data_IF_663328449883
#
_entry.id   IF_663328449883
#
_cell.length_a   1.000
_cell.length_b   1.000
_cell.length_c   1.000
_cell.angle_alpha   90.00
_cell.angle_beta   90.00
_cell.angle_gamma   90.00
#
_symmetry.space_group_name_H-M   'P 1'
#
loop_
_entity.id
_entity.type
_entity.pdbx_description
1 polymer ?
#
# COMPACT_ATOMS: atom_id res chain seq x y z
N UNK A 1 -6.72 0.03 -11.45
CA UNK A 1 -5.90 -0.17 -10.38
C UNK A 1 -5.87 1.14 -9.00
N UNK A 2 -5.19 0.52 -7.89
CA UNK A 2 -4.99 2.03 -7.43
C UNK A 2 -3.59 1.72 -6.65
N UNK A 3 -3.01 3.48 -6.35
CA UNK A 3 -1.81 3.62 -5.49
C UNK A 3 -2.02 4.37 -4.67
N UNK A 4 -1.12 4.39 -3.91
CA UNK A 4 -0.95 5.01 -2.69
C UNK A 4 0.66 5.33 -2.51
N UNK A 5 1.14 6.62 -2.07
CA UNK A 5 2.23 6.73 -1.64
C UNK A 5 2.44 6.86 0.21
N UNK A 6 2.94 6.75 0.46
CA UNK A 6 3.33 6.82 2.06
C UNK A 6 4.43 7.57 2.56
N UNK A 7 4.36 8.50 3.43
CA UNK A 7 5.91 8.40 4.74
C UNK A 7 5.52 8.88 5.98
N UNK A 8 5.25 9.78 6.57
CA UNK A 8 4.69 10.35 7.83
C UNK A 8 3.13 9.49 7.73
N UNK A 9 2.68 9.86 6.85
CA UNK A 9 1.09 9.45 6.36
C UNK A 9 0.93 8.83 4.65
N UNK A 10 -0.42 8.43 4.42
CA UNK A 10 -0.97 8.17 2.78
C UNK A 10 -1.42 9.24 2.34
N UNK A 11 -0.46 9.07 1.07
CA UNK A 11 -1.23 10.22 0.29
C UNK A 11 -2.07 9.30 -1.37
N UNK A 12 -2.95 9.36 -1.75
CA UNK A 12 -3.59 8.58 -2.83
C UNK A 12 -3.21 8.82 -3.90
N UNK A 13 -2.75 8.52 -5.03
CA UNK A 13 -2.34 8.82 -5.79
C UNK A 13 -3.55 8.50 -7.07
N UNK A 14 -4.37 7.08 -7.33
CA UNK A 14 -5.28 7.41 -7.81
C UNK A 14 -6.11 6.26 -6.96
N UNK A 15 -7.13 5.55 -7.63
CA UNK A 15 -8.11 4.90 -6.91
C UNK A 15 -8.83 3.71 -8.34
N UNK A 16 -9.28 2.76 -7.91
CA UNK A 16 -9.80 1.98 -8.79
C UNK A 16 -10.71 2.46 -9.96
N UNK A 17 -11.62 3.54 -9.32
CA UNK A 17 -12.68 4.36 -10.48
C UNK A 17 -12.04 5.30 -11.78
N UNK A 18 -10.54 5.68 -11.57
CA UNK A 18 -10.00 6.49 -12.41
C UNK A 18 -9.32 5.95 -13.29
N UNK A 19 -9.20 4.57 -13.64
CA UNK A 19 -8.79 4.08 -14.45
C UNK A 19 -9.00 2.74 -14.89
N UNK A 20 -10.15 2.71 -16.39
CA UNK A 20 -10.42 1.41 -16.86
C UNK A 20 -9.70 0.50 -17.07
N UNK A 21 -9.82 -1.31 -17.37
CA UNK A 21 -9.04 -2.02 -17.81
C UNK A 21 -8.26 -1.66 -18.86
N UNK A 22 -8.82 -0.81 -19.90
CA UNK A 22 -8.70 -0.52 -21.48
C UNK A 22 -7.81 0.48 -21.84
N UNK A 23 -7.34 1.36 -20.14
CA UNK A 23 -6.82 2.92 -20.55
C UNK A 23 -5.82 2.57 -19.64
N UNK A 24 -4.75 1.82 -18.76
CA UNK A 24 -3.66 2.16 -17.81
C UNK A 24 -2.65 2.32 -18.16
N UNK A 25 -2.30 3.27 -18.97
CA UNK A 25 -1.26 3.84 -19.62
C UNK A 25 -1.48 5.58 -18.44
N UNK A 26 -2.20 5.94 -18.21
CA UNK A 26 -2.15 7.50 -17.31
C UNK A 26 -1.88 6.64 -16.45
N UNK A 27 -1.96 5.31 -15.40
CA UNK A 27 -1.70 5.15 -13.92
C UNK A 27 -0.57 4.37 -14.13
N UNK A 28 0.61 4.14 -15.28
CA UNK A 28 1.33 3.80 -15.54
C UNK A 28 2.34 5.03 -15.44
N UNK A 29 1.62 6.63 -15.93
CA UNK A 29 2.55 8.08 -15.93
C UNK A 29 2.93 8.35 -14.77
N UNK A 30 1.66 8.04 -13.64
CA UNK A 30 1.50 8.66 -12.54
C UNK A 30 2.67 7.69 -11.55
N UNK A 31 2.47 6.33 -11.72
CA UNK A 31 3.76 5.43 -10.96
C UNK A 31 4.89 5.59 -11.59
N UNK A 32 5.38 6.28 -13.10
CA UNK A 32 6.59 6.62 -13.51
C UNK A 32 7.04 8.19 -12.86
N UNK A 33 5.94 8.93 -12.42
CA UNK A 33 6.17 10.53 -11.79
C UNK A 33 6.36 10.36 -10.54
N UNK A 34 6.10 9.37 -9.47
CA UNK A 34 5.72 9.69 -8.22
C UNK A 34 7.16 10.43 -7.82
N UNK A 35 6.71 11.39 -6.29
CA UNK A 35 7.87 12.17 -5.71
C UNK A 35 8.09 11.27 -4.59
N UNK A 36 9.35 11.18 -4.31
CA UNK A 36 9.98 10.82 -3.69
C UNK A 36 9.52 11.65 -2.01
N UNK A 37 8.80 11.85 -1.17
CA UNK A 37 7.98 12.20 -0.21
C UNK A 37 9.09 12.34 1.02
N UNK A 38 9.99 11.31 1.02
CA UNK A 38 11.00 11.32 2.31
C UNK A 38 10.00 11.44 3.56
N UNK A 39 11.11 11.75 5.44
CA UNK A 39 10.61 12.14 6.19
C UNK A 39 10.77 10.75 7.08
N UNK A 40 9.53 9.95 6.46
CA UNK A 40 9.24 8.75 8.07
C UNK A 40 8.84 7.63 7.37
N UNK A 41 8.73 6.64 7.79
CA UNK A 41 8.45 5.29 7.35
C UNK A 41 7.45 4.54 7.78
N UNK A 42 6.12 4.96 7.73
CA UNK A 42 4.90 4.70 8.61
C UNK A 42 3.75 3.58 7.86
N UNK A 43 4.20 2.53 7.44
CA UNK A 43 3.46 1.60 6.96
C UNK A 43 2.07 1.24 7.44
N UNK A 44 1.99 1.59 8.83
CA UNK A 44 0.93 1.08 8.89
C UNK A 44 -0.24 2.08 8.90
N UNK A 45 -0.05 3.42 9.26
CA UNK A 45 -0.85 4.47 8.37
C UNK A 45 -1.27 3.88 6.83
N UNK A 46 -0.65 3.53 6.51
CA UNK A 46 -0.82 3.28 4.71
C UNK A 46 -1.78 2.01 4.82
N UNK A 47 -1.33 0.91 5.68
CA UNK A 47 -2.30 -0.37 5.46
C UNK A 47 -3.52 0.07 5.75
N UNK A 48 -3.63 0.66 7.00
CA UNK A 48 -5.21 1.31 7.34
C UNK A 48 -6.03 2.01 6.33
N UNK A 49 -5.48 3.03 5.39
CA UNK A 49 -6.02 3.48 4.18
C UNK A 49 -6.47 3.02 3.14
N UNK A 50 -5.50 1.97 2.87
CA UNK A 50 -6.13 1.05 2.12
C UNK A 50 -7.23 0.13 2.58
N UNK A 51 -7.15 -0.32 3.98
CA UNK A 51 -8.02 -0.95 4.30
C UNK A 51 -9.60 -0.28 4.52
N UNK A 52 -9.84 0.80 4.42
CA UNK A 52 -10.95 1.62 4.81
C UNK A 52 -11.62 2.63 4.05
N UNK A 53 -10.41 2.99 2.93
CA UNK A 53 -10.59 3.43 1.45
C UNK A 53 -10.87 2.70 0.33
N UNK A 54 -10.18 1.55 -0.08
CA UNK A 54 -9.67 1.22 -0.91
C UNK A 54 -10.36 -0.56 -0.99
N UNK A 55 -9.97 -0.91 -0.01
CA UNK A 55 -10.85 -2.42 -0.17
C UNK A 55 -12.22 -2.66 0.55
N UNK A 56 -12.81 -1.65 1.37
CA UNK A 56 -13.93 -1.27 1.60
C UNK A 56 -14.71 -1.17 0.75
N UNK A 57 -14.54 0.09 -0.54
CA UNK A 57 -15.17 0.69 -1.47
C UNK A 57 -14.75 -0.49 -2.85
N UNK A 58 -14.35 -1.32 -2.81
CA UNK A 58 -14.22 -2.65 -4.16
C UNK A 58 -15.13 -3.64 -3.78
N UNK A 59 -15.58 -4.10 -5.42
CA UNK A 59 -16.30 -5.56 -5.07
C UNK A 59 -15.58 -6.47 -4.53
N UNK A 60 -16.32 -7.05 -3.35
CA UNK A 60 -16.12 -8.17 -2.41
C UNK A 60 -15.90 -9.12 -2.71
N UNK A 61 -16.90 -9.72 -3.95
CA UNK A 61 -16.57 -10.79 -4.78
C UNK A 61 -15.10 -10.64 -5.91
N UNK A 62 -14.99 -9.72 -6.64
CA UNK A 62 -13.49 -9.80 -6.65
C UNK A 62 -11.93 -10.23 -5.79
N UNK A 63 -11.35 -10.89 -6.09
CA UNK A 63 -9.87 -11.38 -5.70
C UNK A 63 -8.91 -10.21 -5.48
N UNK A 64 -8.82 -9.64 -4.43
CA UNK A 64 -8.03 -7.93 -3.79
C UNK A 64 -6.09 -8.36 -3.51
N UNK A 65 -5.49 -8.43 -4.30
CA UNK A 65 -3.84 -8.18 -4.24
C UNK A 65 -3.34 -6.71 -3.41
N UNK A 66 -2.54 -6.57 -2.25
CA UNK A 66 -1.66 -5.46 -2.24
C UNK A 66 -0.35 -5.65 -1.94
N UNK A 67 -0.08 -4.89 -2.64
CA UNK A 67 1.49 -4.60 -2.31
C UNK A 67 2.32 -3.66 -1.87
N UNK A 68 3.23 -4.17 -0.68
CA UNK A 68 3.50 -2.84 0.01
C UNK A 68 4.76 -3.14 -0.27
N UNK A 69 5.59 -1.94 -0.84
CA UNK A 69 6.81 -1.94 -1.39
C UNK A 69 7.25 -0.46 -0.29
N UNK A 70 8.75 -0.81 0.60
CA UNK A 70 9.06 0.00 1.64
C UNK A 70 10.52 -0.37 1.08
N UNK A 71 11.31 0.82 1.67
CA UNK A 71 12.91 0.20 1.96
C UNK A 71 13.58 0.14 3.62
N UNK A 72 12.19 -0.31 4.49
CA UNK A 72 12.64 -1.05 5.50
C UNK A 72 13.06 -0.57 6.69
N UNK A 73 13.21 0.91 7.01
CA UNK A 73 12.81 1.98 8.35
C UNK A 73 11.75 1.91 8.56
N UNK A 74 10.95 0.88 8.83
CA UNK A 74 10.14 0.95 9.76
C UNK A 74 9.98 1.50 10.93
N UNK A 75 9.37 2.24 10.95
CA UNK A 75 8.97 2.67 12.43
C UNK A 75 7.84 2.93 13.83
N UNK A 76 6.96 2.06 13.12
CA UNK A 76 5.87 1.84 13.69
C UNK A 76 5.73 0.30 13.70
N UNK A 77 6.44 -0.41 13.71
CA UNK A 77 6.20 -1.70 13.48
C UNK A 77 5.55 -2.76 14.42
N UNK A 78 4.81 -2.41 15.81
CA UNK A 78 4.30 -3.08 16.57
C UNK A 78 2.70 -3.07 15.95
N UNK A 79 2.02 -1.74 15.64
CA UNK A 79 0.71 -1.13 15.09
C UNK A 79 0.92 -1.94 13.69
N UNK A 80 1.55 -1.90 12.51
CA UNK A 80 1.96 -2.70 11.49
C UNK A 80 1.55 -4.57 11.32
N UNK A 81 1.73 -4.91 12.29
CA UNK A 81 1.27 -6.62 12.76
C UNK A 81 -0.43 -6.81 12.52
N UNK A 82 -0.36 -5.96 13.24
CA UNK A 82 -2.05 -6.00 13.35
C UNK A 82 -2.84 -5.30 11.80
N UNK A 83 -2.22 -4.21 11.33
CA UNK A 83 -2.65 -3.89 10.24
C UNK A 83 -2.40 -4.58 9.09
N UNK A 84 -1.14 -5.37 8.80
CA UNK A 84 -0.80 -6.68 8.03
C UNK A 84 -1.93 -7.63 8.34
N UNK A 85 -2.26 -7.69 9.30
CA UNK A 85 -3.62 -9.22 9.68
C UNK A 85 -4.80 -8.61 9.09
N UNK A 86 -5.02 -7.32 9.76
CA UNK A 86 -6.34 -6.78 8.99
C UNK A 86 -6.53 -6.65 7.70
N UNK A 87 -5.28 -6.33 6.89
CA UNK A 87 -5.39 -6.49 5.30
C UNK A 87 -5.68 -7.54 4.74
N UNK A 88 -4.73 -8.52 5.13
CA UNK A 88 -4.74 -9.96 4.79
C UNK A 88 -6.32 -10.95 5.28
N UNK A 89 -6.98 -10.17 6.04
CA UNK A 89 -8.93 -10.92 6.43
C UNK A 89 -9.21 -10.28 4.79
N UNK A 90 -9.28 -9.74 4.20
CA UNK A 90 -9.65 -8.84 3.09
C UNK A 90 -8.90 -8.78 1.68
N UNK A 91 -7.87 -9.30 1.62
CA UNK A 91 -6.75 -9.29 0.53
C UNK A 91 -5.46 -10.57 0.64
N UNK A 92 -4.85 -10.66 -0.56
CA UNK A 92 -3.76 -11.77 -0.25
C UNK A 92 -2.31 -10.03 -0.48
N UNK A 93 -1.65 -9.77 0.59
CA UNK A 93 -1.00 -8.71 0.94
C UNK A 93 0.34 -9.49 0.39
N UNK A 94 1.32 -8.76 -0.32
CA UNK A 94 2.74 -9.07 -0.88
C UNK A 94 3.78 -7.85 -0.03
N UNK A 95 4.73 -8.08 0.23
CA UNK A 95 5.63 -7.15 0.86
C UNK A 95 6.99 -7.17 0.13
N UNK A 96 7.27 -6.38 -0.30
CA UNK A 96 8.73 -6.60 -1.10
C UNK A 96 9.47 -5.44 -0.39
N UNK A 97 10.68 -5.52 -0.07
CA UNK A 97 11.52 -4.92 0.75
C UNK A 97 12.88 -4.57 -0.35
N UNK A 98 12.98 -3.08 0.51
CA UNK A 98 14.30 -3.09 -0.65
C UNK A 98 15.34 -2.23 0.20
N UNK A 99 16.77 -2.72 -0.14
CA UNK A 99 17.75 -2.41 1.36
C UNK A 99 17.90 -3.06 2.44
N UNK A 100 18.34 -2.34 3.79
CA UNK A 100 18.24 -3.20 4.78
C UNK A 100 17.06 -3.17 6.14
N UNK A 101 15.91 -4.24 5.74
CA UNK A 101 15.12 -4.49 6.11
C UNK A 101 15.01 -5.18 7.51
N UNK A 102 14.28 -4.71 8.40
CA UNK A 102 14.07 -5.39 9.74
C UNK A 102 12.84 -6.36 9.26
N UNK A 103 13.25 -7.46 8.78
CA UNK A 103 12.25 -8.79 8.03
C UNK A 103 11.21 -8.86 9.17
N UNK A 104 11.62 -9.20 10.71
CA UNK A 104 10.87 -8.95 12.08
C UNK A 104 9.67 -8.31 11.81
N UNK A 105 10.00 -7.04 11.30
CA UNK A 105 8.49 -5.87 11.53
C UNK A 105 7.78 -6.04 9.91
N UNK A 106 7.94 -6.91 9.18
CA UNK A 106 6.96 -7.12 8.36
C UNK A 106 5.85 -7.55 8.54
N UNK A 107 6.00 -9.21 8.98
CA UNK A 107 5.38 -10.30 10.12
C UNK A 107 4.89 -11.13 9.06
N UNK A 108 5.54 -10.90 7.16
CA UNK A 108 4.87 -11.56 5.99
C UNK A 108 5.52 -12.61 5.73
#
# INVERSE_FOLDING_TARGET
AAAIIFSTGPRLMFDFSQFSAGNLSGAREILESLPYIGEYTRPSTALEFVQHNLLASRNSSAPAFVLLATDGHVQDAVQLIADVSNVQSAATLYGIGFGTLNTSALGL
#
